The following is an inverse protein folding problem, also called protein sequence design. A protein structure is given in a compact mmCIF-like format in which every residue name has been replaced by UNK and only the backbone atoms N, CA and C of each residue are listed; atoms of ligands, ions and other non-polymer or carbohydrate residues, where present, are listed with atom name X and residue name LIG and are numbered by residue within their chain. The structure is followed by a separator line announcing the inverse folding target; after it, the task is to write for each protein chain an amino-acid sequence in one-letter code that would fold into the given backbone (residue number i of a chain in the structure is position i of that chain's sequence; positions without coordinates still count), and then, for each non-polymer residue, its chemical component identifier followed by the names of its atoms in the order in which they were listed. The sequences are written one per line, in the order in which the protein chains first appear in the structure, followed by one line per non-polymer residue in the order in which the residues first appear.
data_IF_630141182372
#
_entry.id   IF_630141182372
#
_cell.length_a   1.000
_cell.length_b   1.000
_cell.length_c   1.000
_cell.angle_alpha   90.00
_cell.angle_beta   90.00
_cell.angle_gamma   90.00
#
_symmetry.space_group_name_H-M   'P 1'
#
loop_
_entity.id
_entity.type
_entity.pdbx_description
1 polymer ?
#
# COMPACT_ATOMS: atom_id res chain seq x y z
N UNK A 1 12.88 -16.24 -21.55
CA UNK A 1 13.70 -15.29 -21.64
C UNK A 1 13.14 -14.26 -20.27
N UNK A 2 13.62 -13.62 -19.77
CA UNK A 2 13.32 -12.82 -18.87
C UNK A 2 13.57 -11.21 -19.52
N UNK A 3 12.72 -10.16 -19.14
CA UNK A 3 13.02 -8.65 -19.14
C UNK A 3 14.58 -8.60 -19.03
N UNK A 4 14.64 -8.12 -19.56
CA UNK A 4 16.31 -7.10 -19.67
C UNK A 4 16.29 -6.42 -17.93
N UNK A 5 17.36 -6.55 -17.45
CA UNK A 5 17.37 -6.00 -16.08
C UNK A 5 17.75 -4.30 -16.15
N UNK A 6 17.27 -3.82 -15.22
CA UNK A 6 17.49 -2.55 -15.05
C UNK A 6 18.42 -2.14 -14.05
N UNK A 7 19.62 -1.01 -14.84
CA UNK A 7 20.66 -0.69 -13.32
C UNK A 7 20.16 0.16 -12.42
N UNK A 8 21.09 0.19 -11.03
CA UNK A 8 20.77 1.23 -10.47
C UNK A 8 22.37 1.22 -10.26
N UNK A 9 23.28 2.64 -9.67
CA UNK A 9 24.41 2.94 -9.65
C UNK A 9 24.26 3.28 -7.91
N UNK A 10 24.71 2.86 -7.42
CA UNK A 10 24.43 3.26 -5.62
C UNK A 10 25.72 3.66 -5.10
N UNK A 11 25.93 4.70 -4.44
CA UNK A 11 27.27 5.19 -3.73
C UNK A 11 27.18 4.82 -2.10
N UNK A 12 27.42 4.05 -2.01
CA UNK A 12 27.97 3.68 0.10
C UNK A 12 28.77 4.17 0.94
N UNK A 13 28.37 5.00 1.67
CA UNK A 13 29.61 5.45 2.81
C UNK A 13 29.94 3.84 3.79
N UNK A 14 30.93 3.32 3.56
CA UNK A 14 31.42 1.86 4.11
C UNK A 14 31.25 2.28 5.90
N UNK A 15 31.51 3.42 6.46
CA UNK A 15 31.63 4.04 7.29
C UNK A 15 30.34 3.75 8.31
N UNK A 16 29.57 4.51 6.96
CA UNK A 16 28.12 4.34 8.40
C UNK A 16 27.37 3.47 8.47
N UNK A 17 27.97 2.53 7.28
CA UNK A 17 26.84 1.62 6.56
C UNK A 17 25.44 1.45 5.83
N UNK A 18 25.93 2.95 5.27
CA UNK A 18 24.38 3.44 4.53
C UNK A 18 24.62 3.75 2.73
N UNK A 19 23.30 3.72 2.17
CA UNK A 19 23.73 4.19 0.91
C UNK A 19 23.48 5.63 1.14
N UNK A 20 24.49 6.64 0.80
CA UNK A 20 23.94 7.68 0.30
C UNK A 20 23.32 7.95 -0.91
N UNK A 21 23.14 7.91 -2.04
CA UNK A 21 22.35 8.05 -2.81
C UNK A 21 22.80 7.17 -3.88
N UNK A 22 21.98 7.27 -4.87
CA UNK A 22 21.72 6.52 -5.90
C UNK A 22 21.93 7.01 -7.75
N UNK A 23 22.32 6.87 -8.25
CA UNK A 23 22.32 7.58 -9.57
C UNK A 23 21.42 6.30 -10.78
N UNK A 24 20.24 6.63 -11.48
CA UNK A 24 19.60 5.90 -12.10
C UNK A 24 18.98 6.57 -13.62
N UNK A 25 19.26 5.91 -14.18
CA UNK A 25 18.17 6.29 -15.82
C UNK A 25 16.87 6.46 -15.57
N UNK A 26 16.20 6.92 -16.60
CA UNK A 26 14.56 6.97 -16.72
C UNK A 26 14.09 5.69 -16.48
N UNK A 27 14.43 4.18 -16.79
CA UNK A 27 13.29 3.88 -16.83
C UNK A 27 13.44 2.73 -15.50
N UNK A 28 14.20 2.76 -15.02
CA UNK A 28 14.41 2.73 -13.36
C UNK A 28 13.26 3.45 -12.32
N UNK A 29 13.11 4.94 -12.95
CA UNK A 29 12.42 6.15 -11.95
C UNK A 29 10.86 5.51 -12.22
N UNK A 30 10.55 5.43 -13.68
CA UNK A 30 9.37 5.07 -14.60
C UNK A 30 8.80 3.72 -13.41
N UNK A 31 9.60 2.62 -13.37
CA UNK A 31 9.09 1.27 -12.42
C UNK A 31 9.18 1.94 -11.27
N UNK A 32 9.74 2.54 -10.55
CA UNK A 32 9.56 3.10 -9.08
C UNK A 32 8.42 3.81 -8.81
N UNK A 33 7.93 5.03 -9.96
CA UNK A 33 6.76 5.56 -10.01
C UNK A 33 5.54 4.95 -10.29
N UNK A 34 5.84 3.89 -11.09
CA UNK A 34 4.67 2.98 -11.37
C UNK A 34 4.31 2.09 -10.36
N UNK A 35 5.16 1.99 -8.79
CA UNK A 35 4.70 1.29 -7.69
C UNK A 35 3.23 2.27 -7.02
N UNK A 36 2.86 3.99 -7.49
CA UNK A 36 1.59 4.30 -7.13
C UNK A 36 0.28 3.70 -7.82
N UNK A 37 0.70 3.20 -9.06
CA UNK A 37 -0.39 2.17 -9.54
C UNK A 37 -1.06 1.57 -9.41
N UNK A 38 -0.07 0.54 -8.85
CA UNK A 38 -0.60 -0.80 -8.13
C UNK A 38 -1.37 -0.77 -7.20
N UNK A 39 -2.61 -1.84 -7.49
CA UNK A 39 -3.61 -1.45 -6.29
C UNK A 39 -3.20 -2.19 -5.27
N UNK A 40 -3.79 -1.79 -4.18
CA UNK A 40 -3.37 -3.15 -2.36
C UNK A 40 -2.97 -4.32 -2.72
N UNK A 41 -4.37 -5.00 -3.23
CA UNK A 41 -4.27 -6.28 -3.29
C UNK A 41 -2.87 -6.81 -4.53
N UNK A 42 -2.60 -6.07 -5.16
CA UNK A 42 -1.29 -5.84 -6.15
C UNK A 42 -0.15 -6.45 -4.89
N UNK A 43 0.13 -5.09 -4.29
CA UNK A 43 0.97 -5.37 -3.58
C UNK A 43 0.87 -6.41 -2.25
N UNK A 44 0.04 -6.19 -1.57
CA UNK A 44 -0.43 -7.81 -1.01
C UNK A 44 0.25 -9.08 -1.34
N UNK A 45 -0.02 -9.38 -2.77
CA UNK A 45 -0.16 -10.57 -3.22
C UNK A 45 1.49 -10.10 -3.61
N UNK A 46 2.26 -9.73 -3.87
CA UNK A 46 3.91 -9.26 -4.09
C UNK A 46 4.41 -9.72 -3.00
N UNK A 47 3.84 -9.10 -1.98
CA UNK A 47 3.92 -9.47 -0.50
C UNK A 47 4.23 -10.75 0.17
N UNK A 48 3.37 -11.86 -0.45
CA UNK A 48 2.85 -12.76 0.23
C UNK A 48 3.57 -14.11 -0.96
N UNK A 49 4.24 -13.71 -1.92
CA UNK A 49 4.65 -14.69 -3.12
C UNK A 49 6.37 -15.38 -3.07
N UNK A 50 7.11 -14.57 -2.18
CA UNK A 50 8.36 -14.87 -2.21
C UNK A 50 8.82 -15.94 -0.75
N UNK A 51 8.18 -16.46 -0.91
CA UNK A 51 7.52 -17.86 0.29
C UNK A 51 8.69 -18.94 -0.23
N UNK A 52 9.19 -19.07 -1.31
CA UNK A 52 10.44 -19.71 -2.26
C UNK A 52 11.45 -20.09 -1.59
N UNK A 53 12.43 -18.90 -1.05
CA UNK A 53 13.37 -18.83 -1.05
C UNK A 53 13.84 -18.08 0.34
N UNK A 54 14.08 -19.13 1.56
CA UNK A 54 15.14 -18.82 2.89
C UNK A 54 14.90 -17.52 3.24
N UNK A 55 14.03 -16.68 3.12
CA UNK A 55 14.07 -14.81 3.72
C UNK A 55 12.41 -14.61 3.98
N UNK A 56 12.38 -14.04 5.04
CA UNK A 56 11.12 -13.94 6.20
C UNK A 56 10.38 -12.97 5.89
N UNK A 57 8.84 -13.64 5.40
CA UNK A 57 7.20 -13.09 5.56
C UNK A 57 7.48 -11.63 6.28
N UNK A 58 7.82 -10.40 5.12
CA UNK A 58 7.19 -9.28 5.58
C UNK A 58 5.93 -8.96 5.29
N UNK A 59 4.79 -9.17 5.75
CA UNK A 59 3.34 -8.58 5.61
C UNK A 59 3.66 -7.41 5.87
N UNK A 60 2.62 -6.83 5.13
CA UNK A 60 2.35 -5.45 4.58
C UNK A 60 1.24 -5.16 5.30
N UNK A 61 1.39 -4.82 6.84
CA UNK A 61 -0.24 -4.97 7.88
C UNK A 61 -0.85 -5.96 8.14
N UNK A 62 -1.75 -5.54 8.13
CA UNK A 62 -3.15 -6.75 8.14
C UNK A 62 -3.65 -6.31 6.31
N UNK A 63 -3.13 -5.61 5.84
CA UNK A 63 -3.67 -5.72 4.33
C UNK A 63 -3.15 -7.33 4.02
N UNK A 64 -1.84 -7.84 4.25
CA UNK A 64 -1.26 -9.08 3.91
C UNK A 64 -2.51 -10.07 4.77
N UNK A 65 -3.01 -10.51 5.82
CA UNK A 65 -3.93 -11.09 6.40
C UNK A 65 -5.21 -10.80 5.59
N UNK A 66 -6.09 -9.72 5.00
CA UNK A 66 -7.01 -9.70 4.29
C UNK A 66 -6.76 -9.87 3.03
N UNK A 67 -5.58 -9.67 2.30
CA UNK A 67 -5.64 -10.55 0.72
C UNK A 67 -5.79 -12.18 0.88
N UNK A 68 -5.11 -12.91 2.04
CA UNK A 68 -5.03 -14.27 2.49
C UNK A 68 -6.54 -14.95 2.87
N UNK A 69 -7.25 -13.63 3.20
CA UNK A 69 -8.71 -13.90 3.30
C UNK A 69 -9.23 -14.26 2.23
N UNK A 70 -8.97 -13.70 1.00
CA UNK A 70 -9.70 -14.13 -0.45
C UNK A 70 -9.30 -15.14 -0.97
N UNK A 71 -8.03 -15.84 -0.42
CA UNK A 71 -7.96 -16.88 -1.19
C UNK A 71 -8.30 -18.00 -0.45
N UNK A 72 -8.88 -17.76 0.98
CA UNK A 72 -9.18 -18.81 1.77
C UNK A 72 -10.71 -19.12 1.55
N UNK A 73 -11.66 -17.72 1.51
CA UNK A 73 -12.93 -17.78 1.43
C UNK A 73 -13.40 -18.71 0.07
N UNK A 74 -14.41 -19.63 0.07
CA UNK A 74 -14.88 -20.33 -0.68
C UNK A 74 -15.71 -19.24 -1.98
N UNK A 75 -15.63 -19.95 -3.14
CA UNK A 75 -16.31 -19.40 -4.24
C UNK A 75 -17.65 -19.03 -4.12
N UNK A 76 -18.29 -19.92 -3.25
CA UNK A 76 -20.22 -19.74 -2.83
C UNK A 76 -20.02 -18.66 -2.21
N UNK A 77 -19.20 -17.75 -1.61
CA UNK A 77 -19.24 -16.96 -0.86
C UNK A 77 -19.40 -15.34 -1.46
N UNK A 78 -18.31 -15.52 -3.11
CA UNK A 78 -18.89 -14.60 -3.67
C UNK A 78 -19.47 -14.66 -4.89
N UNK A 79 -20.43 -12.95 -5.45
CA UNK A 79 -21.73 -12.51 -5.87
C UNK A 79 -21.31 -13.98 -7.52
N UNK A 80 -20.05 -14.10 -7.65
CA UNK A 80 -20.00 -14.31 -8.78
C UNK A 80 -18.42 -15.06 -8.92
N UNK A 81 -17.49 -15.80 -9.82
CA UNK A 81 -16.37 -16.04 -9.89
C UNK A 81 -15.46 -15.22 -10.40
N UNK A 82 -15.84 -14.39 -11.23
CA UNK A 82 -15.00 -13.11 -11.68
C UNK A 82 -14.64 -11.72 -10.49
N UNK A 83 -15.54 -11.68 -9.37
CA UNK A 83 -15.62 -10.89 -8.11
C UNK A 83 -14.29 -11.54 -7.25
N UNK A 84 -13.81 -13.05 -6.75
CA UNK A 84 -12.94 -13.27 -5.98
C UNK A 84 -11.84 -12.95 -6.61
N UNK A 85 -11.57 -13.58 -8.51
CA UNK A 85 -10.79 -13.14 -9.36
C UNK A 85 -9.95 -12.20 -9.30
N UNK A 86 -10.88 -11.04 -9.73
CA UNK A 86 -10.73 -9.73 -9.28
C UNK A 86 -9.81 -8.59 -8.40
N UNK A 87 -10.52 -9.43 -6.95
CA UNK A 87 -9.29 -9.11 -5.86
C UNK A 87 -8.14 -9.60 -5.59
N UNK A 88 -8.13 -11.00 -6.21
CA UNK A 88 -6.63 -11.83 -6.24
C UNK A 88 -5.74 -11.26 -6.95
N UNK A 89 -6.66 -10.80 -8.20
CA UNK A 89 -5.80 -10.27 -9.27
C UNK A 89 -5.87 -8.73 -10.00
N UNK A 90 -6.24 -7.81 -8.69
CA UNK A 90 -6.71 -6.90 -9.38
C UNK A 90 -5.98 -6.16 -10.74
N UNK A 91 -6.98 -5.37 -11.04
CA UNK A 91 -6.40 -4.45 -12.30
C UNK A 91 -5.97 -2.98 -11.91
N UNK A 92 -4.92 -2.31 -12.79
CA UNK A 92 -4.87 -1.06 -12.39
C UNK A 92 -5.42 -0.18 -13.70
N UNK A 93 -6.07 1.14 -13.72
CA UNK A 93 -6.40 1.79 -14.52
C UNK A 93 -5.51 2.28 -15.66
N UNK A 94 -4.08 2.31 -14.99
CA UNK A 94 -3.34 2.28 -16.01
C UNK A 94 -2.62 1.33 -16.49
N UNK A 95 -3.13 0.47 -16.69
CA UNK A 95 -2.30 -0.54 -17.28
C UNK A 95 -1.26 -1.13 -18.58
N UNK A 96 -2.35 -0.15 -19.36
CA UNK A 96 -2.14 -0.23 -20.74
C UNK A 96 -0.43 0.84 -21.08
N UNK A 97 -0.32 1.93 -19.94
CA UNK A 97 0.67 2.59 -20.16
C UNK A 97 2.41 1.69 -18.98
N UNK A 98 1.89 1.09 -17.81
CA UNK A 98 2.87 0.53 -17.31
C UNK A 98 3.14 -1.15 -17.87
N UNK A 99 1.94 -1.45 -19.25
CA UNK A 99 2.84 -2.86 -20.04
C UNK A 99 4.05 -2.28 -20.74
N UNK A 100 4.28 -0.66 -21.03
CA UNK A 100 5.32 -0.33 -21.62
C UNK A 100 6.52 -0.35 -20.83
N UNK A 101 6.11 -0.53 -19.66
CA UNK A 101 7.91 -0.81 -18.74
C UNK A 101 8.41 -1.79 -19.08
N UNK A 102 10.06 -1.56 -19.01
CA UNK A 102 11.28 -2.59 -18.59
C UNK A 102 10.55 -3.58 -17.81
N UNK A 103 9.99 -3.55 -16.58
CA UNK A 103 9.26 -4.43 -15.78
C UNK A 103 8.30 -3.67 -15.57
N UNK A 104 7.39 -4.61 -15.26
CA UNK A 104 5.55 -4.33 -14.53
C UNK A 104 5.72 -5.75 -13.44
N UNK A 105 5.47 -5.15 -12.32
CA UNK A 105 4.98 -5.93 -10.96
C UNK A 105 3.70 -6.09 -11.02
N UNK A 106 2.28 -5.60 -12.00
CA UNK A 106 1.37 -5.77 -12.09
C UNK A 106 1.47 -7.69 -13.24
N UNK A 107 2.08 -7.74 -13.53
CA UNK A 107 2.26 -9.10 -14.36
C UNK A 107 1.96 -10.10 -13.82
N UNK A 108 1.16 -11.27 -14.12
CA UNK A 108 0.71 -12.04 -13.26
C UNK A 108 1.42 -13.64 -14.51
N UNK A 109 2.07 -13.28 -15.58
CA UNK A 109 2.21 -14.10 -16.26
C UNK A 109 3.79 -13.46 -16.82
N UNK A 110 4.82 -14.34 -17.24
CA UNK A 110 6.28 -13.81 -17.78
C UNK A 110 5.70 -12.82 -18.66
N UNK A 111 6.29 -11.68 -19.21
CA UNK A 111 6.11 -10.86 -20.49
C UNK A 111 6.54 -11.76 -21.41
N UNK A 112 6.05 -12.10 -22.56
CA UNK A 112 6.54 -12.49 -23.62
C UNK A 112 6.79 -11.26 -24.73
N UNK A 113 8.09 -11.55 -25.54
CA UNK A 113 8.24 -9.81 -25.54
C UNK A 113 7.40 -9.62 -27.08
N UNK A 114 6.50 -9.02 -26.66
CA UNK A 114 6.06 -8.34 -27.74
C UNK A 114 7.12 -7.55 -28.36
N UNK A 115 7.58 -7.16 -29.72
CA UNK A 115 8.11 -6.25 -30.51
C UNK A 115 7.86 -5.31 -30.61
N UNK A 116 7.63 -4.67 -29.39
CA UNK A 116 7.73 -3.20 -29.21
C UNK A 116 8.72 -2.69 -28.86
N UNK A 117 8.83 -2.06 -29.84
CA UNK A 117 10.47 -0.61 -29.92
C UNK A 117 10.79 -0.42 -28.57
N UNK A 118 11.89 -1.02 -28.34
CA UNK A 118 12.52 -1.20 -27.58
C UNK A 118 13.23 0.47 -26.72
N UNK A 119 12.79 1.53 -26.85
CA UNK A 119 12.90 2.65 -26.85
C UNK A 119 12.34 4.00 -26.25
N UNK A 120 10.74 3.38 -26.05
CA UNK A 120 9.99 5.12 -25.67
C UNK A 120 9.86 4.91 -24.02
N UNK A 121 10.07 5.84 -23.84
CA UNK A 121 10.12 6.59 -22.57
C UNK A 121 8.41 6.49 -22.22
N UNK A 122 8.32 5.84 -20.98
CA UNK A 122 6.57 6.25 -20.80
C UNK A 122 6.31 7.15 -20.27
N UNK A 123 6.71 7.93 -19.13
CA UNK A 123 6.22 8.70 -18.29
C UNK A 123 7.07 10.00 -18.39
N UNK A 124 8.46 10.20 -19.04
CA UNK A 124 8.70 11.01 -19.30
C UNK A 124 8.95 11.76 -20.43
N UNK A 125 9.29 12.84 -20.66
CA UNK A 125 9.65 14.02 -22.03
C UNK A 125 10.69 12.61 -23.06
N UNK A 126 11.63 12.48 -22.46
CA UNK A 126 13.08 12.28 -22.93
C UNK A 126 13.96 11.39 -22.15
N UNK A 127 15.07 10.86 -22.28
CA UNK A 127 15.48 10.13 -21.63
C UNK A 127 16.47 11.08 -20.69
N UNK A 128 16.65 10.96 -19.48
CA UNK A 128 17.23 11.54 -18.72
C UNK A 128 17.89 11.00 -16.98
N UNK A 129 18.67 10.94 -16.50
CA UNK A 129 19.19 10.40 -15.43
C UNK A 129 18.69 11.39 -14.13
N UNK A 130 18.49 10.71 -13.04
CA UNK A 130 17.95 11.45 -11.83
C UNK A 130 19.16 10.52 -10.36
N UNK A 131 19.29 11.12 -9.45
CA UNK A 131 19.55 10.93 -8.47
C UNK A 131 18.71 10.43 -7.53
N UNK A 132 18.48 9.31 -6.77
CA UNK A 132 17.72 8.92 -5.74
C UNK A 132 18.30 8.47 -4.45
N UNK A 133 17.26 9.32 -3.39
CA UNK A 133 17.74 9.00 -2.50
C UNK A 133 17.92 7.88 -1.43
N UNK A 134 18.20 7.63 -0.39
CA UNK A 134 18.19 6.14 0.14
C UNK A 134 16.94 6.43 0.87
N UNK A 135 15.72 6.95 0.95
CA UNK A 135 14.71 7.20 0.83
C UNK A 135 13.69 7.25 0.42
N UNK A 136 14.06 7.17 -0.93
CA UNK A 136 13.32 7.09 -2.61
C UNK A 136 12.89 8.41 -2.98
N UNK A 137 13.62 9.76 -2.42
CA UNK A 137 13.60 10.90 -3.35
C UNK A 137 14.12 11.10 -4.53
N UNK A 138 13.19 11.14 -5.13
CA UNK A 138 13.91 11.48 -6.82
C UNK A 138 14.05 12.81 -7.40
N UNK A 139 15.14 12.87 -7.66
CA UNK A 139 15.71 14.62 -8.00
C UNK A 139 16.62 14.24 -9.70
N UNK A 140 16.03 15.09 -10.13
CA UNK A 140 16.89 15.46 -11.49
C UNK A 140 18.23 15.83 -11.70
N UNK A 141 19.37 14.95 -12.19
CA UNK A 141 20.80 15.38 -12.19
C UNK A 141 21.30 16.56 -12.72
N UNK A 142 21.34 17.34 -11.91
CA UNK A 142 21.93 18.91 -12.30
C UNK A 142 22.99 19.51 -11.37
N UNK A 143 23.47 20.12 -11.64
CA UNK A 143 24.88 20.74 -11.13
C UNK A 143 24.55 21.57 -9.82
N UNK A 144 24.04 22.47 -9.89
CA UNK A 144 23.06 23.25 -8.55
C UNK A 144 22.63 21.80 -7.64
N UNK A 145 21.36 21.11 -8.03
CA UNK A 145 20.40 20.04 -7.28
C UNK A 145 21.51 19.23 -7.03
N UNK A 146 22.36 18.29 -7.79
CA UNK A 146 23.33 17.53 -7.41
C UNK A 146 24.21 18.60 -5.96
N UNK A 147 25.21 19.11 -6.28
CA UNK A 147 25.68 19.89 -5.20
C UNK A 147 25.35 19.98 -3.76
N UNK A 148 23.76 20.63 -4.27
CA UNK A 148 22.53 20.67 -3.18
C UNK A 148 22.46 19.74 -1.87
N UNK A 149 22.53 18.87 -2.90
CA UNK A 149 22.12 17.02 -1.87
C UNK A 149 22.95 16.38 -1.26
N UNK A 150 24.51 16.79 -2.26
CA UNK A 150 25.59 16.30 -1.53
C UNK A 150 25.81 16.81 -0.43
N UNK A 151 26.21 18.06 -0.25
CA UNK A 151 25.89 18.58 1.03
C UNK A 151 24.72 18.47 2.13
N UNK A 152 23.86 18.25 1.40
CA UNK A 152 22.72 18.18 2.99
C UNK A 152 23.36 16.55 3.43
N UNK A 153 23.23 15.67 2.46
CA UNK A 153 23.78 14.26 2.88
C UNK A 153 24.78 13.65 3.81
N UNK A 154 25.99 15.35 3.82
CA UNK A 154 27.27 15.19 4.48
C UNK A 154 28.02 14.28 3.98
N UNK A 155 28.07 14.26 2.41
CA UNK A 155 29.13 14.28 1.23
C UNK A 155 29.91 15.38 1.19
N UNK A 156 31.58 14.88 2.12
CA UNK A 156 32.71 15.83 2.10
C UNK A 156 33.19 15.41 0.26
N UNK A 157 33.64 14.30 0.10
CA UNK A 157 34.68 13.59 -1.22
C UNK A 157 33.70 12.23 -2.35
N UNK A 158 33.39 12.42 -2.83
CA UNK A 158 32.23 11.51 -3.62
C UNK A 158 33.26 10.26 -3.72
N UNK A 159 34.48 10.41 -3.97
CA UNK A 159 35.60 9.58 -4.39
C UNK A 159 35.71 8.76 -2.61
N UNK A 160 35.37 8.71 -2.18
CA UNK A 160 35.32 7.87 -0.45
C UNK A 160 34.35 7.13 -0.56
N UNK A 161 33.23 7.52 -1.48
CA UNK A 161 32.65 6.61 -1.38
C UNK A 161 32.86 5.66 -2.28
N UNK A 162 31.69 3.84 -1.88
CA UNK A 162 32.02 2.98 -2.51
C UNK A 162 30.71 2.73 -3.82
N UNK A 163 30.85 3.46 -5.05
CA UNK A 163 30.45 2.55 -6.11
C UNK A 163 30.14 1.42 -6.49
N UNK A 164 29.66 1.24 -6.14
CA UNK A 164 28.19 -0.11 -6.91
C UNK A 164 27.11 -0.18 -8.07
N UNK A 165 26.99 -1.37 -8.62
CA UNK A 165 26.47 -1.22 -9.66
C UNK A 165 25.62 -2.97 -9.63
N UNK A 166 23.81 -2.58 -9.30
CA UNK A 166 23.08 -3.51 -8.87
C UNK A 166 22.24 -3.25 -10.31
N UNK A 167 21.87 -4.87 -10.68
CA UNK A 167 20.91 -5.09 -12.00
C UNK A 167 19.38 -5.41 -11.00
N UNK A 168 18.69 -4.85 -11.47
CA UNK A 168 17.34 -4.88 -10.82
C UNK A 168 16.27 -5.39 -11.89
N UNK A 169 15.51 -6.87 -11.24
CA UNK A 169 14.69 -7.47 -12.17
C UNK A 169 13.57 -7.42 -11.05
N UNK A 170 12.31 -8.35 -11.61
CA UNK A 170 11.11 -8.33 -10.65
C UNK A 170 11.10 -8.46 -9.53
N UNK A 171 12.44 -9.24 -9.13
CA UNK A 171 12.19 -10.05 -7.47
C UNK A 171 12.86 -8.42 -6.91
N UNK A 172 13.83 -7.86 -7.62
CA UNK A 172 14.30 -6.52 -6.82
C UNK A 172 13.45 -5.47 -6.50
N UNK A 173 12.77 -5.14 -7.61
CA UNK A 173 11.88 -4.15 -7.83
C UNK A 173 10.34 -4.41 -6.63
N UNK A 174 10.04 -5.53 -6.58
CA UNK A 174 9.40 -6.31 -5.65
C UNK A 174 9.90 -6.05 -4.21
N UNK A 175 11.42 -6.03 -4.17
CA UNK A 175 12.01 -6.13 -2.71
C UNK A 175 11.92 -4.63 -2.21
N UNK A 176 12.17 -3.79 -3.38
CA UNK A 176 12.37 -2.20 -3.12
C UNK A 176 10.85 -1.84 -2.74
N UNK A 177 9.75 -2.35 -3.73
CA UNK A 177 8.94 -1.84 -3.03
C UNK A 177 7.88 -2.17 -1.66
N UNK A 178 8.51 -3.27 -0.97
CA UNK A 178 8.42 -3.82 0.03
C UNK A 178 9.17 -3.01 0.95
N UNK A 179 10.42 -2.79 1.09
CA UNK A 179 10.84 -1.79 1.85
C UNK A 179 10.81 -0.38 1.73
N UNK A 180 10.16 -0.08 0.51
CA UNK A 180 9.19 1.60 0.70
C UNK A 180 8.00 2.15 1.72
N UNK A 181 7.28 0.79 1.64
CA UNK A 181 6.06 1.03 2.97
C UNK A 181 6.65 0.31 4.16
N UNK A 182 7.84 0.14 4.52
CA UNK A 182 7.87 -0.03 5.65
C UNK A 182 9.55 0.63 6.98
N UNK A 183 10.16 0.87 5.72
CA UNK A 183 11.32 1.98 6.24
C UNK A 183 11.70 2.94 5.36
N UNK A 184 12.60 3.84 6.49
CA UNK A 184 13.17 5.47 5.76
C UNK A 184 14.16 5.25 5.36
N UNK A 185 15.27 3.62 5.01
CA UNK A 185 16.11 3.73 4.03
C UNK A 185 16.40 2.44 3.58
N UNK A 186 15.35 2.13 2.49
CA UNK A 186 14.76 1.40 1.59
C UNK A 186 16.55 0.81 0.91
N UNK A 187 17.03 1.57 0.62
CA UNK A 187 17.81 1.42 -0.55
C UNK A 187 19.08 0.84 0.15
N UNK A 188 19.49 1.14 1.04
CA UNK A 188 20.31 0.76 2.27
C UNK A 188 19.79 -0.68 2.80
N UNK A 189 18.52 -0.83 3.39
CA UNK A 189 18.00 -2.32 3.55
C UNK A 189 18.18 -3.16 2.26
N UNK A 190 18.35 -2.95 0.70
CA UNK A 190 18.31 -3.52 -0.39
C UNK A 190 20.04 -3.60 -0.75
N UNK A 191 20.60 -2.94 -0.41
CA UNK A 191 21.97 -2.55 -1.14
C UNK A 191 23.11 -3.87 0.10
N UNK A 192 22.75 -3.67 1.27
CA UNK A 192 23.52 -3.60 2.74
C UNK A 192 22.64 -5.34 3.21
N UNK A 193 22.11 -5.32 3.03
CA UNK A 193 20.98 -6.41 3.75
C UNK A 193 20.43 -6.18 4.96
N UNK A 194 19.34 -5.49 4.90
CA UNK A 194 19.12 -5.01 6.11
C UNK A 194 18.58 -6.10 7.29
N UNK A 195 18.68 -5.68 8.61
CA UNK A 195 18.07 -6.17 9.79
C UNK A 195 16.79 -5.97 9.33
N UNK A 196 15.73 -7.55 9.32
CA UNK A 196 14.06 -7.63 9.08
C UNK A 196 13.25 -6.33 9.67
N UNK A 197 12.49 -6.01 9.05
CA UNK A 197 11.89 -4.59 9.53
C UNK A 197 10.79 -4.96 10.66
N UNK A 198 11.28 -4.19 11.74
CA UNK A 198 11.02 -4.44 13.03
C UNK A 198 9.15 -4.17 12.69
N UNK A 199 8.45 -4.79 13.10
CA UNK A 199 7.09 -4.55 13.35
C UNK A 199 7.11 -3.80 14.77
N UNK A 200 7.95 -2.63 14.67
CA UNK A 200 7.78 -1.81 15.49
C UNK A 200 6.40 -0.66 15.43
N UNK A 201 5.39 -0.84 15.79
CA UNK A 201 4.14 -0.09 15.91
C UNK A 201 3.99 1.04 16.69
N UNK A 202 4.99 1.53 16.73
CA UNK A 202 5.29 3.07 17.76
C UNK A 202 5.19 4.30 16.71
N UNK A 203 5.16 4.19 15.42
CA UNK A 203 4.57 5.47 14.71
C UNK A 203 3.25 5.86 14.72
N UNK A 204 2.84 5.72 15.18
CA UNK A 204 1.37 6.38 15.40
C UNK A 204 1.16 7.05 16.88
N UNK A 205 1.77 8.18 16.60
CA UNK A 205 1.12 9.72 17.97
C UNK A 205 0.15 10.06 16.94
N UNK A 206 -1.58 9.98 17.46
CA UNK A 206 -2.27 10.22 16.83
C UNK A 206 -2.61 11.45 16.49
N UNK A 207 -1.97 12.30 15.70
CA UNK A 207 -1.93 13.65 15.13
C UNK A 207 -3.42 13.87 15.01
N UNK A 208 -4.04 14.66 15.29
CA UNK A 208 -5.07 15.79 14.52
C UNK A 208 -5.09 15.89 13.31
N UNK A 209 -6.05 15.81 12.93
CA UNK A 209 -6.37 15.47 11.72
C UNK A 209 -5.95 16.78 10.74
N UNK A 210 -5.12 17.15 10.12
CA UNK A 210 -5.10 18.23 9.32
C UNK A 210 -6.09 18.85 8.03
N UNK A 211 -7.21 19.74 8.80
CA UNK A 211 -8.02 19.93 7.74
C UNK A 211 -7.59 20.35 6.35
N UNK A 212 -7.21 19.02 5.48
CA UNK A 212 -7.28 19.23 4.05
C UNK A 212 -8.80 19.08 3.22
N UNK A 213 -9.67 19.96 2.79
CA UNK A 213 -11.05 19.86 2.45
C UNK A 213 -11.07 18.59 1.53
N UNK A 214 -11.45 17.75 1.92
CA UNK A 214 -11.91 16.04 1.65
C UNK A 214 -13.42 17.01 0.75
N UNK A 215 -13.04 17.19 -0.65
CA UNK A 215 -14.27 17.23 -1.16
C UNK A 215 -15.64 16.05 -1.08
N UNK A 216 -16.31 16.39 -0.23
CA UNK A 216 -17.12 15.06 0.86
C UNK A 216 -18.07 16.30 -0.25
N UNK A 217 -19.44 15.52 -1.33
CA UNK A 217 -20.55 15.83 -1.85
C UNK A 217 -21.94 15.19 -1.26
N UNK A 218 -21.48 14.57 -0.29
CA UNK A 218 -23.07 14.06 0.48
C UNK A 218 -22.83 13.59 2.04
N UNK A 219 -23.57 13.50 3.05
CA UNK A 219 -23.22 12.75 4.06
C UNK A 219 -23.53 10.98 4.03
N UNK A 220 -22.35 10.96 4.32
CA UNK A 220 -22.05 9.25 4.12
C UNK A 220 -22.72 8.40 5.70
N UNK A 221 -24.29 7.83 5.05
CA UNK A 221 -25.29 6.72 6.23
C UNK A 221 -23.57 5.99 6.99
N UNK A 222 -23.43 6.50 8.30
CA UNK A 222 -23.09 5.66 9.01
C UNK A 222 -23.44 4.10 9.61
N UNK A 223 -22.37 3.51 9.57
CA UNK A 223 -23.43 1.94 9.99
C UNK A 223 -22.42 1.68 11.01
N UNK A 224 -22.87 0.29 12.07
CA UNK A 224 -22.90 -0.04 13.13
C UNK A 224 -22.14 -1.40 12.78
N UNK A 225 -21.07 -1.91 13.63
CA UNK A 225 -19.95 -2.93 13.67
C UNK A 225 -19.70 -3.10 15.09
N UNK A 226 -20.53 -4.40 15.40
CA UNK A 226 -19.81 -5.02 16.86
C UNK A 226 -18.45 -5.37 16.70
N UNK A 227 -17.76 -4.74 17.91
CA UNK A 227 -16.62 -5.43 18.08
C UNK A 227 -16.07 -6.21 19.80
N UNK A 228 -15.67 -7.11 19.64
CA UNK A 228 -15.40 -7.92 20.66
C UNK A 228 -13.56 -7.61 21.51
N UNK A 229 -14.13 -6.66 22.39
CA UNK A 229 -12.62 -5.99 23.25
C UNK A 229 -12.38 -6.97 24.18
N UNK A 230 -11.03 -7.10 24.36
CA UNK A 230 -10.49 -7.36 25.97
C UNK A 230 -10.14 -6.02 26.76
N UNK A 231 -10.82 -6.23 28.31
CA UNK A 231 -10.83 -4.86 28.81
C UNK A 231 -9.67 -4.54 29.40
N UNK A 232 -8.92 -5.63 29.79
CA UNK A 232 -7.47 -5.51 30.33
C UNK A 232 -6.99 -4.64 29.68
N UNK A 233 -6.69 -4.47 28.05
CA UNK A 233 -6.07 -4.80 27.35
C UNK A 233 -6.22 -3.63 26.68
N UNK A 234 -7.35 -3.39 26.42
CA UNK A 234 -8.33 -2.23 25.75
C UNK A 234 -7.74 -2.74 23.68
N UNK A 235 -7.86 -4.21 23.67
CA UNK A 235 -7.48 -4.56 22.46
C UNK A 235 -8.82 -5.55 21.97
N UNK A 236 -8.95 -5.27 20.40
CA UNK A 236 -9.99 -5.86 19.58
C UNK A 236 -9.58 -7.43 19.61
N UNK A 237 -10.34 -8.29 19.60
CA UNK A 237 -10.56 -9.67 19.44
C UNK A 237 -10.57 -10.03 18.14
N UNK A 238 -11.80 -9.33 17.82
CA UNK A 238 -12.22 -9.31 16.46
C UNK A 238 -13.86 -8.36 16.37
N UNK A 239 -13.80 -8.45 15.11
CA UNK A 239 -15.27 -7.50 14.71
C UNK A 239 -16.29 -8.71 14.12
N UNK A 240 -17.47 -8.75 14.58
CA UNK A 240 -18.71 -8.99 13.88
C UNK A 240 -19.58 -8.40 13.19
N UNK A 241 -19.20 -8.52 11.64
CA UNK A 241 -19.66 -7.68 10.67
C UNK A 241 -20.71 -8.05 9.74
N UNK A 242 -21.32 -7.48 9.22
CA UNK A 242 -21.78 -7.35 7.92
C UNK A 242 -21.83 -7.52 6.73
N UNK A 243 -22.47 -7.73 5.43
CA UNK A 243 -21.54 -7.57 3.89
C UNK A 243 -21.09 -6.33 4.30
N UNK A 244 -21.31 -4.76 4.98
CA UNK A 244 -21.32 -3.52 4.27
C UNK A 244 -19.43 -3.73 4.36
N UNK A 245 -19.22 -3.93 5.89
CA UNK A 245 -18.01 -3.91 6.29
C UNK A 245 -17.28 -4.62 5.76
N UNK A 246 -17.41 -5.78 5.04
CA UNK A 246 -16.35 -6.47 4.54
C UNK A 246 -16.24 -5.98 3.04
N UNK A 247 -17.33 -5.84 2.17
CA UNK A 247 -17.33 -4.65 1.34
C UNK A 247 -16.25 -4.04 1.41
N UNK A 248 -16.57 -3.14 1.93
CA UNK A 248 -15.22 -1.70 2.36
C UNK A 248 -13.96 -2.83 2.53
N UNK A 249 -13.58 -3.14 3.51
CA UNK A 249 -12.61 -4.07 3.40
C UNK A 249 -12.20 -4.74 2.55
N UNK A 250 -12.83 -5.13 1.48
CA UNK A 250 -12.22 -6.00 -0.01
C UNK A 250 -12.22 -5.32 -1.30
N UNK A 251 -12.81 -3.64 -1.18
CA UNK A 251 -12.99 -2.80 -1.56
C UNK A 251 -10.88 -1.83 -1.91
N UNK A 252 -10.82 -2.00 -0.61
CA UNK A 252 -9.65 -1.71 -0.18
C UNK A 252 -8.32 -2.69 -1.43
N UNK A 253 -8.54 -3.62 -1.57
CA UNK A 253 -8.02 -4.33 -2.77
C UNK A 253 -7.45 -3.69 -4.00
N UNK A 254 -8.41 -3.54 -3.76
CA UNK A 254 -8.91 -2.36 -5.71
C UNK A 254 -8.02 -0.80 -5.92
N UNK A 255 -7.95 -0.24 -4.58
CA UNK A 255 -7.74 1.10 -4.62
C UNK A 255 -5.52 0.97 -5.13
N UNK A 256 -5.62 1.88 -5.71
CA UNK A 256 -3.96 2.29 -6.13
C UNK A 256 -3.24 2.98 -4.85
N UNK A 257 -2.26 2.37 -4.33
CA UNK A 257 -1.01 2.89 -3.76
C UNK A 257 -1.16 4.44 -3.31
N UNK A 258 -1.00 4.76 -4.78
CA UNK A 258 -1.05 6.54 -4.73
C UNK A 258 -2.45 7.02 -4.05
N UNK A 259 -3.40 6.56 -4.63
CA UNK A 259 -4.73 6.79 -4.55
C UNK A 259 -4.33 6.59 -2.74
N UNK A 260 -4.72 5.46 -2.49
CA UNK A 260 -4.10 4.82 -0.99
C UNK A 260 -3.75 6.00 0.13
N UNK A 261 -2.51 6.47 -0.35
CA UNK A 261 -2.00 7.85 0.19
C UNK A 261 -2.12 8.82 0.33
N UNK A 262 -2.86 9.37 -0.70
CA UNK A 262 -3.67 11.08 -1.02
C UNK A 262 -4.76 10.43 0.17
N UNK A 263 -5.26 9.56 -0.06
CA UNK A 263 -6.80 9.41 0.95
C UNK A 263 -6.45 9.41 2.80
N UNK A 264 -4.91 9.20 2.80
CA UNK A 264 -4.29 8.38 3.96
C UNK A 264 -3.55 10.03 4.92
N UNK A 265 -3.07 10.73 3.78
CA UNK A 265 -1.98 11.83 3.82
C UNK A 265 -1.91 12.30 5.57
N UNK A 266 -1.51 12.26 6.07
CA UNK A 266 -1.35 12.99 7.70
C UNK A 266 0.66 13.20 7.52
N UNK A 267 0.93 14.24 9.21
CA UNK A 267 2.03 14.95 9.33
C UNK A 267 3.12 13.85 9.96
N UNK A 268 2.71 12.11 9.44
CA UNK A 268 3.52 10.96 9.62
C UNK A 268 5.05 11.21 9.65
N UNK A 269 5.88 10.31 9.99
CA UNK A 269 7.23 10.65 9.80
C UNK A 269 7.10 10.04 7.88
N UNK A 270 8.14 10.47 6.76
CA UNK A 270 8.12 10.54 5.42
C UNK A 270 8.88 8.96 5.59
N UNK A 271 7.83 8.57 4.66
CA UNK A 271 8.18 6.54 4.41
C UNK A 271 8.70 7.07 2.99
N UNK A 272 9.32 6.05 1.87
CA UNK A 272 9.86 6.31 0.73
C UNK A 272 8.89 6.55 -0.30
N UNK A 273 7.94 5.97 -0.27
CA UNK A 273 6.43 6.09 -0.48
C UNK A 273 5.63 7.88 -1.03
N UNK A 274 5.90 8.41 0.66
CA UNK A 274 5.83 9.52 0.83
C UNK A 274 6.99 10.76 -0.42
N UNK A 275 8.17 10.18 -0.36
CA UNK A 275 8.85 11.02 -0.78
C UNK A 275 9.34 10.76 -2.36
N UNK A 276 8.61 9.31 -3.07
CA UNK A 276 8.40 9.37 -4.40
C UNK A 276 7.06 9.99 -4.53
N UNK A 277 5.82 10.00 -4.01
CA UNK A 277 4.70 11.03 -4.39
C UNK A 277 4.84 12.60 -3.98
N UNK A 278 6.30 13.24 -3.43
CA UNK A 278 6.27 14.24 -3.63
C UNK A 278 7.42 14.87 -4.75
N UNK A 279 8.24 13.52 -5.08
CA UNK A 279 8.89 14.02 -6.20
C UNK A 279 7.97 14.01 -7.28
N UNK A 280 7.21 13.24 -7.99
CA UNK A 280 6.47 13.15 -8.70
C UNK A 280 5.65 14.56 -9.03
N UNK A 281 5.24 15.13 -7.69
CA UNK A 281 4.91 16.48 -7.27
C UNK A 281 5.81 17.44 -8.18
N UNK A 282 6.34 17.70 -7.43
CA UNK A 282 8.04 18.32 -7.77
C UNK A 282 8.49 18.49 -9.49
N UNK A 283 8.38 17.36 -10.14
CA UNK A 283 8.81 16.77 -11.47
C UNK A 283 7.99 17.60 -12.37
N UNK A 284 6.56 17.43 -12.23
CA UNK A 284 5.52 18.25 -12.57
C UNK A 284 5.11 19.66 -13.47
N UNK A 285 6.14 20.20 -13.40
CA UNK A 285 6.32 21.80 -13.66
C UNK A 285 6.01 21.37 -15.31
N UNK A 286 5.86 20.40 -16.17
CA UNK A 286 6.18 19.81 -17.52
C UNK A 286 7.47 20.00 -18.09
N UNK A 287 8.45 20.47 -17.08
CA UNK A 287 9.94 19.78 -17.77
C UNK A 287 10.44 18.37 -17.98
N UNK A 288 9.30 17.69 -17.13
CA UNK A 288 10.29 16.23 -17.41
C UNK A 288 9.41 15.41 -17.60
N UNK A 289 8.23 15.14 -17.08
CA UNK A 289 6.86 14.53 -17.03
C UNK A 289 6.25 14.99 -18.69
N UNK A 290 5.92 13.75 -19.54
CA UNK A 290 5.33 14.01 -20.36
C UNK A 290 4.11 14.62 -20.58
N UNK A 291 3.15 15.01 -19.64
CA UNK A 291 1.91 15.71 -19.71
C UNK A 291 1.11 15.79 -18.12
N UNK A 292 0.79 16.56 -17.91
CA UNK A 292 -0.20 16.56 -16.46
C UNK A 292 -0.78 15.52 -16.33
N UNK A 293 -1.76 15.01 -17.54
CA UNK A 293 -2.57 13.53 -17.30
C UNK A 293 -1.68 12.40 -16.40
N UNK A 294 -0.34 11.93 -17.01
CA UNK A 294 0.30 11.38 -16.31
C UNK A 294 0.63 11.68 -15.06
N UNK A 295 0.99 12.99 -14.87
CA UNK A 295 1.37 13.36 -13.20
C UNK A 295 0.31 13.21 -12.46
N UNK A 296 -0.98 13.25 -12.98
CA UNK A 296 -2.47 13.31 -12.21
C UNK A 296 -2.87 12.04 -11.89
N UNK A 297 -1.91 11.00 -12.95
CA UNK A 297 -2.32 9.33 -13.07
C UNK A 297 -1.59 8.75 -12.13
N UNK A 298 -0.48 9.65 -11.62
CA UNK A 298 0.42 8.70 -10.69
C UNK A 298 -0.22 9.41 -9.48
N UNK A 299 -0.49 10.71 -9.14
CA UNK A 299 -0.10 11.06 -7.47
C UNK A 299 -1.86 10.88 -7.36
N UNK A 300 -2.60 10.93 -8.06
CA UNK A 300 -3.82 10.29 -8.00
C UNK A 300 -5.05 8.88 -8.85
N UNK A 301 -4.27 7.65 -8.91
CA UNK A 301 -4.62 6.65 -9.88
C UNK A 301 -5.99 6.37 -9.42
N UNK A 302 -6.90 6.40 -10.70
CA UNK A 302 -8.31 5.86 -10.60
C UNK A 302 -8.27 4.28 -10.29
N UNK A 303 -9.32 3.92 -10.26
CA UNK A 303 -10.07 2.78 -9.90
C UNK A 303 -9.99 2.01 -11.03
N UNK A 304 -10.04 1.05 -11.47
CA UNK A 304 -9.74 0.48 -12.78
C UNK A 304 -11.73 0.36 -12.98
N UNK A 305 -12.03 0.54 -14.40
CA UNK A 305 -13.64 0.86 -14.63
C UNK A 305 -14.18 -0.70 -14.29
N UNK A 306 -13.72 -1.51 -14.14
CA UNK A 306 -14.52 -2.68 -14.11
C UNK A 306 -15.51 -3.23 -12.92
N UNK A 307 -14.47 -1.89 -11.90
CA UNK A 307 -15.06 -2.15 -10.72
C UNK A 307 -16.19 -1.08 -9.97
N UNK A 308 -17.18 -2.02 -9.81
CA UNK A 308 -18.56 -1.61 -8.91
C UNK A 308 -18.40 -0.72 -7.76
N UNK A 309 -19.27 0.36 -7.33
CA UNK A 309 -19.51 0.85 -6.39
C UNK A 309 -19.73 -0.22 -5.31
N UNK A 310 -18.95 -1.09 -4.23
CA UNK A 310 -19.49 -1.55 -3.52
C UNK A 310 -19.63 -1.24 -1.78
N UNK A 311 -19.31 0.09 -1.57
CA UNK A 311 -19.35 0.78 -0.30
C UNK A 311 -19.25 2.23 -0.82
N UNK A 312 -20.00 3.08 -0.19
CA UNK A 312 -20.31 4.54 0.20
C UNK A 312 -19.08 5.24 1.03
N UNK A 313 -18.19 4.32 2.16
CA UNK A 313 -17.59 4.77 3.38
C UNK A 313 -16.03 5.52 2.89
N UNK A 314 -15.95 5.00 1.50
CA UNK A 314 -14.92 5.80 1.07
C UNK A 314 -15.30 6.34 0.01
N UNK A 315 -14.13 7.72 -0.46
CA UNK A 315 -14.24 8.86 -1.61
C UNK A 315 -13.68 8.55 -2.89
N UNK A 316 -13.51 7.16 -3.41
CA UNK A 316 -12.75 6.04 -4.18
C UNK A 316 -13.52 6.03 -5.54
N UNK A 317 -14.91 6.29 -5.72
CA UNK A 317 -15.40 6.07 -6.64
C UNK A 317 -15.90 6.91 -7.91
N UNK A 318 -16.06 7.27 -8.78
CA UNK A 318 -16.46 7.91 -9.65
C UNK A 318 -18.00 8.16 -9.35
N UNK A 319 -18.89 9.37 -9.76
CA UNK A 319 -20.21 9.51 -9.17
C UNK A 319 -20.96 8.66 -9.81
N UNK A 320 -20.46 8.52 -11.40
CA UNK A 320 -21.30 7.47 -12.20
C UNK A 320 -21.14 6.18 -12.06
N UNK A 321 -20.53 5.61 -11.39
CA UNK A 321 -19.80 4.35 -10.98
C UNK A 321 -20.80 3.54 -10.88
N UNK A 322 -21.29 2.51 -11.31
CA UNK A 322 -22.97 1.68 -10.78
C UNK A 322 -22.19 1.05 -9.53
N UNK A 323 -23.25 0.72 -8.95
CA UNK A 323 -23.62 -0.26 -7.51
C UNK A 323 -23.81 -1.63 -7.90
N UNK A 324 -22.51 -2.19 -6.84
CA UNK A 324 -22.28 -3.52 -7.07
C UNK A 324 -21.98 -4.36 -5.74
N UNK A 325 -21.71 -5.68 -5.75
CA UNK A 325 -21.37 -5.93 -4.62
C UNK A 325 -19.99 -7.14 -5.06
N UNK A 326 -19.02 -7.51 -3.73
CA UNK A 326 -18.17 -8.77 -4.77
C UNK A 326 -18.74 -10.22 -3.47
N UNK A 327 -19.48 -9.93 -2.46
CA UNK A 327 -20.14 -11.16 -1.98
C UNK A 327 -21.86 -11.29 -2.22
N UNK A 328 -22.46 -12.59 -2.46
CA UNK A 328 -23.33 -12.81 -2.17
C UNK A 328 -24.09 -12.48 -0.71
N UNK A 329 -25.33 -12.29 -1.11
CA UNK A 329 -26.00 -11.78 0.33
C UNK A 329 -25.80 -12.59 1.64
N UNK A 330 -25.22 -12.89 2.65
CA UNK A 330 -24.89 -13.36 3.85
C UNK A 330 -24.95 -12.74 5.06
N UNK A 331 -24.78 -13.93 6.43
CA UNK A 331 -25.68 -12.79 7.31
C UNK A 331 -24.61 -12.36 8.32
N UNK A 332 -23.42 -13.20 8.68
CA UNK A 332 -22.15 -12.08 9.27
C UNK A 332 -20.99 -12.40 9.02
N UNK A 333 -20.24 -12.32 9.14
CA UNK A 333 -18.31 -12.48 8.94
C UNK A 333 -17.86 -12.60 10.38
N UNK A 334 -16.66 -13.09 10.60
CA UNK A 334 -16.08 -12.39 11.79
C UNK A 334 -14.72 -11.85 10.85
N UNK A 335 -14.39 -10.88 11.47
CA UNK A 335 -13.06 -10.01 11.03
C UNK A 335 -12.02 -9.98 12.74
N UNK A 336 -11.00 -10.57 12.08
CA UNK A 336 -9.99 -10.68 12.95
C UNK A 336 -9.50 -8.93 13.29
N UNK A 337 -8.63 -8.85 14.24
CA UNK A 337 -7.42 -7.49 14.49
C UNK A 337 -7.12 -6.89 13.51
N UNK A 338 -6.06 -8.55 12.95
CA UNK A 338 -5.48 -8.01 11.72
C UNK A 338 -6.07 -8.06 10.27
N UNK A 339 -7.38 -7.71 10.21
CA UNK A 339 -8.17 -7.72 9.26
C UNK A 339 -8.45 -9.13 8.28
N UNK A 340 -7.88 -10.38 9.49
CA UNK A 340 -8.68 -11.36 8.47
C UNK A 340 -9.90 -12.14 8.31
N UNK A 341 -10.33 -11.98 7.38
CA UNK A 341 -12.14 -12.03 7.26
C UNK A 341 -12.57 -13.71 7.42
N UNK A 342 -13.32 -14.06 8.22
CA UNK A 342 -13.98 -15.84 8.13
C UNK A 342 -15.70 -15.68 8.37
N UNK A 343 -15.88 -16.70 8.00
CA UNK A 343 -17.24 -16.59 7.91
C UNK A 343 -17.89 -17.23 9.36
N UNK A 344 -19.12 -16.53 9.69
CA UNK A 344 -19.49 -16.02 10.69
C UNK A 344 -19.78 -17.41 11.63
N UNK A 345 -19.10 -17.88 12.93
CA UNK A 345 -18.83 -18.69 13.63
C UNK A 345 -20.19 -19.63 14.06
N UNK A 346 -20.04 -20.68 14.42
CA UNK A 346 -20.67 -21.65 15.31
C UNK A 346 -20.13 -21.16 16.97
N UNK A 347 -21.23 -21.69 18.11
CA UNK A 347 -20.00 -21.37 19.53
C UNK A 347 -18.78 -22.13 19.56
N UNK A 348 -18.02 -22.71 19.05
CA UNK A 348 -16.60 -23.01 18.54
C UNK A 348 -15.47 -21.80 18.22
N UNK A 349 -16.04 -20.94 18.14
CA UNK A 349 -15.34 -19.58 18.18
C UNK A 349 -14.83 -18.95 19.35
N UNK A 350 -16.14 -18.69 19.87
CA UNK A 350 -15.86 -18.26 21.23
C UNK A 350 -15.50 -19.11 22.35
N UNK A 351 -15.08 -20.62 22.17
CA UNK A 351 -14.73 -21.04 22.82
C UNK A 351 -12.94 -21.20 22.28
N UNK A 352 -12.82 -20.08 21.36
CA UNK A 352 -11.04 -19.97 21.00
C UNK A 352 -10.37 -19.14 21.94
N UNK A 353 -11.75 -18.17 22.83
CA UNK A 353 -10.74 -17.04 23.13
C UNK A 353 -10.71 -17.65 24.53
N UNK A 354 -11.20 -19.03 24.92
CA UNK A 354 -10.96 -19.77 26.32
C UNK A 354 -9.60 -20.24 26.14
N UNK A 355 -9.01 -21.00 24.72
CA UNK A 355 -7.95 -21.92 24.46
C UNK A 355 -6.74 -20.45 24.60
N UNK A 356 -6.73 -19.55 24.08
CA UNK A 356 -6.25 -18.05 23.86
C UNK A 356 -5.35 -17.49 25.92
N UNK A 357 -6.08 -17.89 26.57
CA UNK A 357 -5.75 -17.81 27.96
C UNK A 357 -6.81 -16.18 28.55
N UNK A 358 -7.95 -16.07 27.89
CA UNK A 358 -8.92 -14.98 27.66
C UNK A 358 -9.82 -15.21 28.75
N UNK A 359 -9.77 -15.10 29.82
CA UNK A 359 -11.18 -15.08 30.69
C UNK A 359 -12.33 -14.53 30.58
N UNK A 360 -13.77 -15.32 29.87
CA UNK A 360 -15.03 -14.48 29.58
C UNK A 360 -15.44 -13.45 30.06
N UNK A 361 -15.35 -13.20 31.42
CA UNK A 361 -15.29 -11.74 32.25
C UNK A 361 -14.17 -10.52 31.92
N UNK A 362 -13.70 -11.10 31.06
CA UNK A 362 -12.76 -9.54 30.37
C UNK A 362 -12.89 -9.36 29.15
N UNK A 363 -13.30 -9.81 28.53
CA UNK A 363 -14.29 -9.52 27.11
C UNK A 363 -15.75 -9.24 26.98
N UNK A 364 -15.93 -7.62 26.51
CA UNK A 364 -17.51 -7.02 26.49
C UNK A 364 -17.18 -6.74 25.03
N UNK A 365 -18.68 -6.65 24.49
CA UNK A 365 -19.07 -6.55 23.36
C UNK A 365 -19.26 -4.97 23.03
N UNK A 366 -18.61 -4.47 22.13
CA UNK A 366 -18.51 -2.54 21.90
C UNK A 366 -19.20 -2.46 20.45
N UNK A 367 -20.75 -1.58 20.48
CA UNK A 367 -21.07 -0.87 19.18
C UNK A 367 -20.28 -0.07 18.93
N UNK A 368 -19.68 -0.13 17.54
CA UNK A 368 -19.40 0.90 17.31
C UNK A 368 -20.25 1.77 15.70
N UNK A 369 -19.84 3.05 15.69
CA UNK A 369 -20.42 3.52 14.59
C UNK A 369 -19.03 3.72 13.46
N UNK A 370 -18.99 3.52 12.27
CA UNK A 370 -18.00 3.65 11.38
C UNK A 370 -18.34 4.23 10.06
N UNK A 371 -17.94 5.91 9.98
CA UNK A 371 -18.50 6.46 8.95
C UNK A 371 -16.93 6.37 7.71
N UNK A 372 -16.84 7.58 7.02
CA UNK A 372 -15.84 7.76 6.46
C UNK A 372 -14.54 7.91 6.69
N UNK A 373 -14.74 8.58 7.56
CA UNK A 373 -13.23 9.17 8.96
C UNK A 373 -12.73 7.68 9.49
N UNK A 374 -13.40 6.62 9.60
CA UNK A 374 -13.16 5.27 10.28
C UNK A 374 -12.74 4.50 9.04
N UNK A 375 -13.22 4.02 8.01
CA UNK A 375 -12.96 3.65 7.20
C UNK A 375 -11.17 3.68 6.94
N UNK A 376 -11.43 5.52 6.19
CA UNK A 376 -9.81 5.58 5.62
C UNK A 376 -8.71 5.61 6.88
N UNK A 377 -9.39 5.86 8.32
CA UNK A 377 -8.64 5.10 9.91
C UNK A 377 -7.77 3.73 9.30
N UNK A 378 -9.33 2.64 8.72
CA UNK A 378 -8.65 1.46 9.00
C UNK A 378 -7.92 1.54 7.78
N UNK A 379 -8.14 1.98 6.24
CA UNK A 379 -7.03 1.50 5.36
C UNK A 379 -6.12 1.89 5.72
N UNK A 380 -5.80 2.69 6.50
CA UNK A 380 -4.48 3.89 6.83
C UNK A 380 -3.70 2.41 7.79
N UNK A 381 -4.62 1.58 8.41
CA UNK A 381 -3.75 0.56 9.53
C UNK A 381 -3.45 -0.34 9.18
N UNK A 382 -4.36 -0.66 8.18
CA UNK A 382 -4.23 -1.71 7.07
C UNK A 382 -2.85 -1.53 6.52
N UNK A 383 -2.58 -0.62 6.38
CA UNK A 383 -1.01 -0.55 5.52
C UNK A 383 0.41 -1.09 6.26
N UNK A 384 -0.01 -0.62 7.63
CA UNK A 384 1.70 -0.21 8.18
C UNK A 384 1.33 -0.87 10.05
N UNK A 385 0.31 -1.48 9.87
CA UNK A 385 -0.38 -2.39 11.11
C UNK A 385 -0.32 -3.70 11.16
N UNK A 386 -0.52 -4.69 12.16
CA UNK A 386 -1.00 -6.02 12.34
C UNK A 386 -2.16 -5.81 13.12
N UNK A 387 -2.37 -4.81 13.67
CA UNK A 387 -3.49 -4.51 14.79
C UNK A 387 -4.15 -3.67 14.57
N UNK A 388 -4.72 -3.81 13.69
CA UNK A 388 -5.73 -2.34 12.21
C UNK A 388 -6.91 -2.04 13.34
N UNK A 389 -7.38 -2.58 13.95
CA UNK A 389 -8.68 -2.65 14.63
C UNK A 389 -8.79 -1.70 15.89
N UNK A 390 -7.22 -2.42 16.45
CA UNK A 390 -7.01 -1.96 18.11
C UNK A 390 -5.99 -0.53 17.64
N UNK A 391 -5.90 -0.30 16.49
CA UNK A 391 -5.12 1.08 16.47
C UNK A 391 -6.12 2.27 16.22
N UNK A 392 -7.24 1.77 15.48
CA UNK A 392 -7.98 2.43 15.54
C UNK A 392 -9.86 3.15 16.45
N UNK A 393 -9.11 1.78 17.39
CA UNK A 393 -10.43 2.10 18.39
C UNK A 393 -10.82 3.23 18.96
N UNK A 394 -9.91 3.85 19.32
CA UNK A 394 -10.05 5.34 19.91
C UNK A 394 -10.36 6.24 19.31
N UNK A 395 -10.59 6.24 17.55
CA UNK A 395 -11.42 7.45 17.22
C UNK A 395 -12.90 6.71 16.80
N UNK A 396 -13.66 5.23 17.11
CA UNK A 396 -14.14 4.68 16.67
C UNK A 396 -15.37 5.44 18.02
N UNK A 397 -16.73 6.00 17.03
CA UNK A 397 -17.65 6.60 18.11
C UNK A 397 -18.41 5.66 18.42
N UNK A 398 -19.19 5.76 20.06
CA UNK A 398 -20.09 4.49 20.62
C UNK A 398 -21.14 4.96 19.96
N UNK A 399 -21.43 4.05 19.38
CA UNK A 399 -23.24 4.23 18.59
C UNK A 399 -24.22 4.71 19.47
N UNK A 400 -24.02 3.99 20.70
CA UNK A 400 -25.00 4.69 22.23
C UNK A 400 -24.87 5.86 22.36
N UNK A 401 -23.68 6.83 22.16
CA UNK A 401 -23.62 8.33 22.09
C UNK A 401 -23.80 9.01 20.64
N UNK A 402 -24.70 8.62 20.09
CA UNK A 402 -25.13 9.30 18.91
C UNK A 402 -26.42 9.53 18.95
N UNK A 403 -27.31 8.98 20.09
CA UNK A 403 -29.10 9.66 20.49
C UNK A 403 -28.64 10.55 21.08
#
# INVERSE_FOLDING_TARGET
MGSKPVHLKVFVDKKKKKVMFAEAEQDFVEILFSFLTLPLGTVARISTKNKAATETDTKVGSLSSLYESIENLDNKHFSNEHCKIALMNPNSSSLALCQKLKINLNSTKPVEANDTTHGDVVFFKKKTSFIITDDLNVIPVLLDTSITLLNFLGVEFIDLLEERTMDFGLEEFSSLLKWSLVTNTPLTNMVLGGSKPCSCSSCIKTSTTSNLPLVTSYPTQRQTVKLLIQKSKRKVLCAQADNFFVEMLFSFLTIPLGNAKRLTTDNSSPTGIDNMYNSISSLGDGKYLKSEEIKNMLLCPKLASNYLRVTDLLPIYDKSTSQGCFLKEQGTFIVSDELEVTVSPSLSTISKFNTLGIPVGDIEVMEVSIGEQEAILILKASLTSTTALTDCLSSFKNAKSLI
#
